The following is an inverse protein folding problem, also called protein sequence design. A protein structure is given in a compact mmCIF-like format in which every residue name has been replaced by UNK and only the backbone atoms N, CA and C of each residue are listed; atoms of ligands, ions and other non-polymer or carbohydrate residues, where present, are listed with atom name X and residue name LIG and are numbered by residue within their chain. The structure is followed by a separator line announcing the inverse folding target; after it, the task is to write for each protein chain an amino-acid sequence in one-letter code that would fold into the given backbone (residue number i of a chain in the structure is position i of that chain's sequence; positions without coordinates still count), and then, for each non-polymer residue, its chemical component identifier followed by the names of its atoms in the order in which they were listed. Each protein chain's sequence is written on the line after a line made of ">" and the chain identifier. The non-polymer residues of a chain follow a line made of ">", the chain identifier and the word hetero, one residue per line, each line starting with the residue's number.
data_IF_537552640158
#
_entry.id   IF_537552640158
#
_cell.length_a   1.000
_cell.length_b   1.000
_cell.length_c   1.000
_cell.angle_alpha   90.00
_cell.angle_beta   90.00
_cell.angle_gamma   90.00
#
_symmetry.space_group_name_H-M   'P 1'
#
loop_
_entity.id
_entity.type
_entity.pdbx_description
1 polymer ?
#
# COMPACT_ATOMS: atom_id res chain seq x y z
N UNK A 1 11.80 -4.27 10.37
CA UNK A 1 10.88 -2.95 10.47
C UNK A 1 11.02 -2.71 9.10
N UNK A 2 10.04 -2.53 8.19
CA UNK A 2 9.55 -1.86 6.96
C UNK A 2 9.10 -0.54 6.72
N UNK A 3 9.53 0.43 5.51
CA UNK A 3 9.39 1.34 6.17
C UNK A 3 8.68 1.86 4.10
N UNK A 4 7.96 2.64 4.33
CA UNK A 4 7.75 3.41 2.60
C UNK A 4 6.98 4.81 2.69
N UNK A 5 7.14 5.64 1.46
CA UNK A 5 7.21 7.03 1.24
C UNK A 5 5.27 7.03 1.24
N UNK A 6 4.25 7.88 1.81
CA UNK A 6 3.00 8.40 1.67
C UNK A 6 3.37 9.70 1.32
N UNK A 7 2.77 10.21 0.48
CA UNK A 7 2.58 11.72 -0.41
C UNK A 7 1.27 12.19 0.35
N UNK A 8 0.71 12.86 0.83
CA UNK A 8 -0.07 13.27 1.33
C UNK A 8 -0.33 15.01 0.16
N UNK A 9 -1.81 14.62 -0.30
CA UNK A 9 -1.65 16.15 -1.02
C UNK A 9 -3.05 16.80 -0.13
N UNK A 10 -2.36 18.05 0.44
CA UNK A 10 -2.73 18.91 0.73
C UNK A 10 -3.21 20.20 0.79
N UNK A 11 -4.46 20.48 0.60
CA UNK A 11 -4.64 21.94 0.27
C UNK A 11 -4.29 23.04 0.79
N UNK A 12 -4.03 24.18 0.52
CA UNK A 12 -3.37 25.39 0.67
C UNK A 12 -4.29 25.75 1.67
N UNK A 13 -5.75 25.98 1.97
CA UNK A 13 -6.57 26.35 3.07
C UNK A 13 -6.65 25.40 3.92
N UNK A 14 -6.02 24.33 3.99
CA UNK A 14 -5.85 23.25 5.03
C UNK A 14 -4.14 23.45 5.96
N UNK A 15 -3.18 24.27 5.64
CA UNK A 15 -2.17 24.20 5.87
C UNK A 15 -2.17 25.00 7.38
N UNK A 16 -2.69 25.44 7.84
CA UNK A 16 -3.33 26.05 9.31
C UNK A 16 -3.82 24.83 10.18
N UNK A 17 -4.22 23.77 9.60
CA UNK A 17 -4.76 22.60 10.31
C UNK A 17 -4.00 21.74 9.38
N UNK A 18 -2.37 21.36 9.21
CA UNK A 18 -1.75 20.25 8.47
C UNK A 18 -1.60 18.98 9.62
N UNK A 19 -1.63 19.45 10.71
CA UNK A 19 -1.69 17.58 11.37
C UNK A 19 -3.05 17.09 11.78
N UNK A 20 -3.44 17.91 11.72
CA UNK A 20 -5.21 17.48 11.60
C UNK A 20 -5.76 16.91 10.83
N UNK A 21 -5.51 17.61 9.71
CA UNK A 21 -5.97 16.96 8.11
C UNK A 21 -5.02 16.09 7.81
N UNK A 22 -3.88 15.76 7.96
CA UNK A 22 -3.07 14.58 7.93
C UNK A 22 -3.33 13.26 8.62
N UNK A 23 -3.76 13.34 9.89
CA UNK A 23 -4.43 12.95 10.26
C UNK A 23 -5.54 11.95 10.07
N UNK A 24 -6.59 12.87 9.97
CA UNK A 24 -8.07 12.29 9.58
C UNK A 24 -8.22 11.64 8.01
N UNK A 25 -6.50 12.05 7.09
CA UNK A 25 -6.37 11.51 5.95
C UNK A 25 -6.00 10.09 5.93
N UNK A 26 -5.21 10.20 7.06
CA UNK A 26 -4.88 8.72 7.65
C UNK A 26 -5.26 7.30 8.06
N UNK A 27 -6.46 7.89 8.91
CA UNK A 27 -6.64 6.57 9.93
C UNK A 27 -7.82 6.00 9.26
N UNK A 28 -8.72 6.10 8.03
CA UNK A 28 -8.88 5.05 7.46
C UNK A 28 -7.99 3.20 6.99
N UNK A 29 -6.83 3.93 6.79
CA UNK A 29 -5.65 3.04 6.59
C UNK A 29 -4.48 2.32 7.69
N UNK A 30 -5.12 3.01 9.06
CA UNK A 30 -4.66 2.46 9.98
C UNK A 30 -5.20 0.99 10.51
N UNK A 31 -3.92 0.36 10.63
CA UNK A 31 -3.88 -0.85 11.32
C UNK A 31 -4.80 -1.07 12.47
N UNK A 32 -4.45 -0.44 13.62
CA UNK A 32 -5.55 -0.27 14.75
C UNK A 32 -7.05 0.13 14.78
N UNK A 33 -7.58 0.55 13.63
CA UNK A 33 -8.77 0.62 13.16
C UNK A 33 -9.81 -0.39 13.04
N UNK A 34 -10.56 -0.84 14.15
CA UNK A 34 -11.39 -2.02 14.25
C UNK A 34 -12.36 -1.67 12.81
N UNK A 35 -12.95 -2.56 12.16
CA UNK A 35 -13.86 -2.21 11.47
C UNK A 35 -14.88 -2.91 11.82
N UNK A 36 -16.57 -2.60 11.61
CA UNK A 36 -17.45 -4.44 11.50
C UNK A 36 -17.32 -5.07 11.39
N UNK A 37 -17.73 -6.32 12.07
CA UNK A 37 -17.50 -7.62 11.36
C UNK A 37 -17.96 -8.12 9.77
N UNK A 38 -16.52 -7.96 8.79
CA UNK A 38 -17.17 -8.85 7.85
C UNK A 38 -16.98 -10.23 7.84
N UNK A 39 -17.52 -10.35 6.23
CA UNK A 39 -16.80 -11.90 5.89
C UNK A 39 -15.60 -11.52 4.84
N UNK A 40 -14.47 -12.16 5.74
CA UNK A 40 -12.78 -11.37 5.28
C UNK A 40 -12.06 -12.63 3.94
N UNK A 41 -13.00 -14.07 3.44
CA UNK A 41 -12.54 -14.64 2.77
C UNK A 41 -13.87 -15.42 2.08
N UNK A 42 -13.85 -15.44 0.84
CA UNK A 42 -14.88 -16.27 0.21
C UNK A 42 -14.11 -17.29 -1.17
N UNK A 43 -14.74 -17.94 -1.76
CA UNK A 43 -14.00 -18.87 -2.95
C UNK A 43 -14.02 -17.63 -4.13
N UNK A 44 -14.52 -16.50 -4.14
CA UNK A 44 -14.36 -15.38 -5.23
C UNK A 44 -12.74 -15.23 -4.94
N UNK A 45 -12.99 -14.86 -3.52
CA UNK A 45 -11.32 -14.40 -3.09
C UNK A 45 -9.91 -15.09 -2.96
N UNK A 46 -10.39 -16.61 -2.86
CA UNK A 46 -9.29 -17.50 -3.22
C UNK A 46 -9.31 -17.71 -4.71
N UNK A 47 -9.96 -17.86 -5.66
CA UNK A 47 -9.92 -17.83 -6.78
C UNK A 47 -9.14 -16.79 -7.19
N UNK A 48 -9.25 -15.46 -7.05
CA UNK A 48 -8.49 -14.17 -7.49
C UNK A 48 -7.22 -14.40 -6.72
N UNK A 49 -6.72 -14.98 -5.52
CA UNK A 49 -5.62 -15.49 -4.95
C UNK A 49 -4.93 -16.17 -5.82
N UNK A 50 -5.71 -17.43 -6.63
CA UNK A 50 -4.58 -18.11 -6.97
C UNK A 50 -4.42 -17.85 -8.03
N UNK A 51 -5.11 -16.56 -8.99
CA UNK A 51 -5.03 -16.45 -9.99
C UNK A 51 -3.59 -15.11 -9.97
N UNK A 52 -3.51 -14.44 -9.48
CA UNK A 52 -2.52 -13.75 -8.61
C UNK A 52 -1.18 -13.74 -8.32
N UNK A 53 -1.11 -15.26 -7.45
CA UNK A 53 0.01 -15.88 -7.19
C UNK A 53 0.53 -16.65 -8.46
N UNK A 54 -0.14 -16.94 -9.30
CA UNK A 54 -0.12 -18.00 -10.68
C UNK A 54 0.45 -17.05 -11.38
N UNK A 55 0.28 -15.51 -11.46
CA UNK A 55 0.62 -14.55 -12.75
C UNK A 55 1.93 -13.84 -12.17
N UNK A 56 2.16 -14.17 -10.85
CA UNK A 56 3.32 -13.23 -10.51
C UNK A 56 4.17 -14.11 -10.43
N UNK A 57 4.00 -15.58 -9.88
CA UNK A 57 5.32 -16.78 -10.53
C UNK A 57 5.27 -16.85 -11.45
N UNK A 58 4.58 -16.77 -12.84
CA UNK A 58 5.51 -16.93 -14.15
C UNK A 58 6.25 -15.65 -14.37
N UNK A 59 5.83 -14.72 -13.72
CA UNK A 59 7.17 -13.19 -13.99
C UNK A 59 8.34 -13.00 -13.69
N UNK A 60 8.58 -14.13 -12.49
CA UNK A 60 9.62 -14.30 -11.32
C UNK A 60 10.39 -15.20 -12.52
N UNK A 61 9.76 -15.99 -13.03
CA UNK A 61 9.99 -17.41 -13.71
C UNK A 61 11.02 -16.76 -15.09
N UNK A 62 10.03 -15.76 -15.97
CA UNK A 62 10.27 -15.25 -16.96
C UNK A 62 11.46 -14.80 -17.02
N UNK A 63 11.92 -13.69 -16.18
CA UNK A 63 12.67 -13.04 -16.01
C UNK A 63 13.81 -13.57 -15.11
N UNK A 64 13.79 -14.57 -14.67
CA UNK A 64 14.88 -15.51 -14.30
C UNK A 64 15.34 -14.59 -13.00
N UNK A 65 14.25 -14.29 -11.69
CA UNK A 65 15.06 -13.07 -10.46
C UNK A 65 15.87 -14.05 -9.68
N UNK A 66 16.93 -13.74 -9.92
CA UNK A 66 17.84 -13.90 -8.89
C UNK A 66 18.00 -14.00 -7.55
N UNK A 67 16.64 -13.44 -7.00
CA UNK A 67 16.30 -13.30 -5.60
C UNK A 67 15.44 -14.27 -5.19
N UNK A 68 14.91 -15.37 -6.69
CA UNK A 68 13.80 -16.62 -6.20
C UNK A 68 14.53 -17.69 -6.53
N UNK A 69 14.31 -19.13 -5.61
CA UNK A 69 14.53 -20.40 -6.04
C UNK A 69 13.55 -20.69 -6.49
N UNK A 70 13.82 -20.21 -8.49
CA UNK A 70 13.08 -20.96 -9.53
C UNK A 70 12.51 -22.38 -9.61
N UNK A 71 13.48 -23.54 -8.91
CA UNK A 71 12.72 -24.53 -8.85
C UNK A 71 11.39 -24.40 -7.99
N UNK A 72 11.64 -23.94 -6.75
CA UNK A 72 10.79 -24.04 -5.96
C UNK A 72 9.37 -23.17 -6.65
N UNK A 73 9.63 -22.35 -6.97
CA UNK A 73 8.95 -21.48 -7.69
C UNK A 73 7.72 -22.27 -8.58
N UNK A 74 8.23 -23.08 -9.29
CA UNK A 74 8.08 -23.73 -10.49
C UNK A 74 7.17 -25.27 -10.03
N UNK A 75 7.62 -25.61 -8.90
CA UNK A 75 6.59 -26.54 -8.45
C UNK A 75 5.18 -25.81 -7.12
N UNK A 76 5.70 -25.00 -6.93
CA UNK A 76 4.73 -23.99 -6.16
C UNK A 76 3.66 -23.96 -7.59
N UNK A 77 4.41 -23.45 -8.60
CA UNK A 77 3.17 -22.35 -9.63
C UNK A 77 2.41 -24.18 -10.37
N UNK A 78 2.89 -25.26 -10.43
CA UNK A 78 2.24 -26.59 -10.61
C UNK A 78 1.09 -27.12 -9.65
N UNK A 79 1.30 -27.00 -8.36
CA UNK A 79 0.70 -27.04 -7.36
C UNK A 79 -0.82 -26.13 -7.41
N UNK A 80 -0.46 -24.48 -7.40
CA UNK A 80 -1.51 -23.67 -7.78
C UNK A 80 -2.28 -23.48 -9.16
N UNK A 81 -2.23 -24.08 -10.15
CA UNK A 81 -2.65 -24.99 -11.38
C UNK A 81 -3.39 -25.85 -11.16
N UNK A 82 -3.37 -26.61 -10.12
CA UNK A 82 -4.04 -27.50 -9.83
C UNK A 82 -5.04 -27.31 -8.65
N UNK A 83 -4.84 -26.63 -8.13
CA UNK A 83 -5.88 -25.98 -6.43
C UNK A 83 -6.60 -25.33 -6.63
N UNK A 84 -8.48 -25.79 -6.88
CA UNK A 84 -9.24 -25.18 -6.52
C UNK A 84 -9.53 -24.20 -6.18
N UNK A 85 -10.16 -23.05 -6.14
CA UNK A 85 -10.97 -22.15 -5.53
C UNK A 85 -11.47 -23.18 -4.04
N UNK A 86 -12.05 -23.74 -4.11
CA UNK A 86 -12.86 -24.53 -3.08
C UNK A 86 -11.50 -24.81 -2.07
N UNK A 87 -10.88 -25.50 -2.33
CA UNK A 87 -9.52 -26.31 -1.99
C UNK A 87 -8.88 -25.39 -0.64
N UNK A 88 -8.80 -23.74 -1.26
CA UNK A 88 -7.91 -22.81 -0.78
C UNK A 88 -8.87 -22.40 0.13
N UNK A 89 -9.85 -21.99 -0.34
CA UNK A 89 -11.25 -21.49 0.61
C UNK A 89 -10.89 -22.50 1.92
N UNK A 90 -10.98 -24.20 1.93
CA UNK A 90 -11.22 -24.71 2.89
C UNK A 90 -9.86 -24.79 4.02
N UNK A 91 -8.64 -24.77 2.69
CA UNK A 91 -7.44 -24.72 3.54
C UNK A 91 -7.16 -22.97 4.24
N UNK A 92 -8.53 -22.21 3.87
CA UNK A 92 -8.21 -20.95 5.03
C UNK A 92 -8.94 -20.93 5.97
N UNK A 93 -10.11 -21.77 5.99
CA UNK A 93 -11.20 -21.68 6.92
C UNK A 93 -10.70 -22.79 8.14
N UNK A 94 -10.05 -23.85 7.86
CA UNK A 94 -9.30 -24.86 8.62
C UNK A 94 -8.33 -24.17 10.02
N UNK A 95 -8.11 -23.15 9.53
CA UNK A 95 -7.17 -21.99 9.99
C UNK A 95 -7.60 -21.08 10.78
N UNK A 96 -8.52 -20.43 10.20
CA UNK A 96 -9.56 -19.92 11.02
C UNK A 96 -10.60 -19.64 12.35
N UNK A 97 -10.82 -18.67 13.06
CA UNK A 97 -11.53 -18.70 13.97
C UNK A 97 -12.64 -18.22 14.48
N UNK A 98 -12.67 -16.98 13.99
CA UNK A 98 -14.18 -16.77 14.16
C UNK A 98 -15.14 -16.78 12.86
N UNK A 99 -16.35 -17.03 12.91
CA UNK A 99 -17.45 -17.06 11.88
C UNK A 99 -18.78 -16.87 12.23
N UNK A 100 -19.45 -16.48 11.41
CA UNK A 100 -21.14 -16.28 11.33
C UNK A 100 -21.43 -17.49 11.32
N UNK A 101 -23.10 -17.48 11.74
CA UNK A 101 -23.80 -18.42 11.74
C UNK A 101 -24.13 -19.05 10.22
N UNK A 102 -23.57 -18.60 8.87
CA UNK A 102 -23.65 -19.36 7.85
C UNK A 102 -21.95 -20.51 7.77
N UNK A 103 -21.07 -20.32 9.00
CA UNK A 103 -19.72 -21.11 8.60
C UNK A 103 -18.94 -19.89 7.95
N UNK A 104 -19.49 -18.74 7.35
CA UNK A 104 -18.11 -17.66 6.54
C UNK A 104 -17.33 -16.63 7.60
N UNK A 105 -16.10 -16.97 7.15
CA UNK A 105 -14.77 -16.17 7.97
C UNK A 105 -15.25 -14.56 8.27
N UNK A 106 -15.01 -14.30 9.68
CA UNK A 106 -15.63 -13.31 10.00
C UNK A 106 -14.03 -12.30 10.32
N UNK A 107 -13.89 -11.24 10.04
CA UNK A 107 -12.59 -10.36 10.70
C UNK A 107 -13.11 -9.09 10.69
N UNK A 108 -12.84 -8.62 11.81
CA UNK A 108 -12.94 -6.71 12.64
C UNK A 108 -11.76 -6.28 12.42
N UNK A 109 -10.39 -6.50 11.44
CA UNK A 109 -9.16 -6.22 10.90
C UNK A 109 -9.43 -5.08 9.73
N UNK A 110 -8.90 -4.01 9.87
CA UNK A 110 -9.22 -3.55 8.96
C UNK A 110 -9.07 -3.65 7.47
N UNK A 111 -9.87 -3.66 6.43
CA UNK A 111 -9.86 -4.72 5.27
C UNK A 111 -8.49 -3.09 4.20
N UNK A 112 -8.74 -1.61 4.98
CA UNK A 112 -7.92 -0.85 4.39
C UNK A 112 -6.52 -0.56 4.87
N UNK A 113 -5.84 -1.58 5.82
CA UNK A 113 -4.91 -1.20 6.44
C UNK A 113 -3.69 -1.05 5.54
N UNK A 114 -3.02 0.31 5.89
CA UNK A 114 -1.74 -0.01 4.59
C UNK A 114 -0.59 0.19 5.59
N UNK A 115 -0.77 0.97 7.58
CA UNK A 115 0.17 1.27 8.15
C UNK A 115 -0.14 1.07 9.47
N UNK A 116 0.59 0.97 10.50
CA UNK A 116 0.55 0.83 11.85
C UNK A 116 1.01 1.89 12.71
N UNK A 117 2.07 2.46 12.07
CA UNK A 117 2.27 3.92 12.78
C UNK A 117 2.79 5.00 11.62
N UNK A 118 3.34 6.32 11.30
CA UNK A 118 3.57 6.76 10.67
C UNK A 118 4.74 8.11 11.33
N UNK A 119 5.45 8.79 10.90
CA UNK A 119 5.86 9.95 11.08
C UNK A 119 6.09 10.99 10.00
N UNK A 120 5.89 12.58 9.88
CA UNK A 120 6.14 13.26 8.35
C UNK A 120 7.85 12.93 8.36
N UNK A 121 8.61 12.77 7.27
CA UNK A 121 9.60 12.70 6.67
C UNK A 121 10.70 11.51 7.06
N UNK A 122 10.73 11.29 8.33
CA UNK A 122 11.46 10.15 9.51
C UNK A 122 12.68 10.19 8.15
N UNK A 123 12.80 9.01 8.01
CA UNK A 123 13.70 8.56 6.99
C UNK A 123 13.92 9.14 5.77
N UNK A 124 12.84 9.99 5.40
CA UNK A 124 13.00 10.71 3.91
C UNK A 124 13.36 11.84 4.77
N UNK A 125 13.29 12.41 5.57
CA UNK A 125 13.56 14.01 5.98
C UNK A 125 14.41 14.62 5.17
N UNK A 126 13.46 15.74 4.40
CA UNK A 126 14.02 16.55 3.54
C UNK A 126 14.21 15.63 2.14
N UNK A 127 14.13 14.97 2.05
CA UNK A 127 13.69 13.91 0.57
C UNK A 127 13.46 14.73 -0.65
N UNK A 128 12.08 14.99 -0.15
CA UNK A 128 11.29 16.42 -1.40
C UNK A 128 12.03 17.31 -1.98
N UNK A 129 13.17 17.71 -1.25
CA UNK A 129 14.34 18.77 -2.00
C UNK A 129 15.48 18.47 -1.82
N UNK A 130 15.54 17.22 -2.16
CA UNK A 130 16.95 16.36 -2.77
C UNK A 130 18.27 16.54 -1.76
N UNK A 131 18.03 16.86 -0.30
CA UNK A 131 18.81 16.99 0.42
C UNK A 131 18.17 16.02 1.31
N UNK A 132 19.12 15.91 2.81
CA UNK A 132 19.18 15.15 4.01
C UNK A 132 18.78 16.01 4.89
N UNK A 133 17.48 16.31 5.46
CA UNK A 133 17.58 17.12 7.18
C UNK A 133 17.47 16.12 8.17
N UNK A 134 17.45 16.82 9.42
CA UNK A 134 17.45 16.67 10.36
C UNK A 134 16.50 17.48 11.60
N UNK A 135 15.33 17.20 11.55
CA UNK A 135 14.12 17.55 12.52
C UNK A 135 12.87 17.53 12.31
N UNK A 136 12.96 16.66 10.80
CA UNK A 136 10.97 15.93 10.90
C UNK A 136 10.28 17.66 10.69
N UNK A 137 10.64 18.18 10.39
CA UNK A 137 9.77 19.64 10.43
C UNK A 137 9.15 19.43 9.68
N UNK A 138 8.01 19.69 9.05
CA UNK A 138 6.95 19.62 7.72
C UNK A 138 7.15 20.65 7.13
N UNK A 139 7.80 21.39 7.46
CA UNK A 139 8.37 22.79 5.78
C UNK A 139 9.52 21.76 5.27
N UNK A 140 10.09 21.23 5.98
CA UNK A 140 11.45 20.60 4.96
C UNK A 140 11.06 18.98 4.35
N UNK A 141 9.95 18.44 4.66
CA UNK A 141 9.33 17.77 4.16
C UNK A 141 7.75 18.07 3.23
N UNK A 142 7.92 18.94 2.64
CA UNK A 142 6.74 19.59 1.99
C UNK A 142 7.20 20.51 0.60
N UNK A 143 6.80 20.04 -0.23
CA UNK A 143 6.67 20.84 -1.56
C UNK A 143 5.45 21.37 -1.62
N UNK A 144 5.33 22.34 -3.18
CA UNK A 144 4.26 22.71 -3.80
C UNK A 144 4.15 21.17 -5.04
N UNK A 145 2.73 20.86 -5.89
CA UNK A 145 2.66 19.62 -6.37
C UNK A 145 3.60 19.71 -7.61
N UNK A 146 3.66 20.73 -8.23
CA UNK A 146 4.58 21.46 -9.45
C UNK A 146 6.04 21.38 -8.92
N UNK A 147 6.62 21.41 -7.35
CA UNK A 147 8.22 21.73 -7.12
C UNK A 147 8.17 19.78 -7.16
N UNK A 148 7.22 19.21 -6.87
CA UNK A 148 7.73 17.70 -6.81
C UNK A 148 7.51 17.00 -7.73
N UNK A 149 6.65 17.39 -8.89
CA UNK A 149 7.02 17.15 -10.30
C UNK A 149 7.95 17.38 -10.62
N UNK A 150 8.42 18.80 -10.93
CA UNK A 150 9.73 19.18 -11.23
C UNK A 150 10.96 18.37 -10.81
N UNK A 151 10.99 17.77 -9.84
CA UNK A 151 12.28 17.44 -9.18
C UNK A 151 11.91 15.88 -9.24
N UNK A 152 10.95 15.66 -9.61
CA UNK A 152 10.62 13.99 -10.17
C UNK A 152 10.25 12.91 -8.67
N UNK A 153 9.46 13.68 -7.76
CA UNK A 153 9.06 13.62 -6.61
C UNK A 153 7.86 12.23 -6.99
N UNK A 154 8.79 11.05 -6.31
CA UNK A 154 7.63 9.67 -6.57
C UNK A 154 7.42 9.32 -5.52
N UNK A 155 6.19 9.24 -4.37
CA UNK A 155 6.04 8.36 -3.63
C UNK A 155 6.03 7.28 -3.68
N UNK A 156 5.55 6.28 -2.48
CA UNK A 156 5.21 4.87 -2.85
C UNK A 156 3.85 5.00 -3.06
N UNK A 157 3.37 5.72 -1.87
CA UNK A 157 1.77 5.90 -2.24
C UNK A 157 0.88 7.62 -2.14
N UNK A 158 -0.02 7.94 -2.39
CA UNK A 158 -0.08 9.27 -2.85
C UNK A 158 -1.48 8.99 -2.07
N UNK A 159 -1.88 9.64 -1.22
CA UNK A 159 -3.53 10.37 -0.86
C UNK A 159 -3.85 11.78 -1.51
N UNK A 160 -5.01 11.51 -2.08
CA UNK A 160 -5.69 12.52 -2.39
C UNK A 160 -6.67 13.38 -1.51
N UNK A 161 -6.77 14.76 -1.68
CA UNK A 161 -7.44 15.73 -0.93
C UNK A 161 -8.67 15.48 -0.20
N UNK A 162 -9.32 14.43 -1.10
CA UNK A 162 -10.60 13.50 -0.95
C UNK A 162 -10.32 12.50 -0.01
N UNK A 163 -9.41 11.78 0.00
CA UNK A 163 -8.73 11.19 0.76
C UNK A 163 -8.53 9.34 0.28
N UNK A 164 -8.88 9.88 -1.04
CA UNK A 164 -8.48 8.03 -1.91
C UNK A 164 -7.25 7.49 -2.03
N UNK A 165 -6.45 7.00 -1.67
CA UNK A 165 -5.11 6.52 -1.30
C UNK A 165 -5.03 5.25 -2.88
N UNK A 166 -3.62 5.64 -3.24
CA UNK A 166 -3.20 5.30 -4.46
C UNK A 166 -1.46 4.60 -4.26
N UNK A 167 -1.40 3.57 -4.85
CA UNK A 167 -0.16 3.08 -4.39
C UNK A 167 0.66 2.27 -5.59
N UNK A 168 2.04 2.29 -5.56
CA UNK A 168 2.70 1.44 -6.75
C UNK A 168 2.35 -0.04 -6.43
N UNK A 169 1.69 -0.15 -5.62
CA UNK A 169 1.59 -1.77 -5.00
C UNK A 169 1.38 -2.47 -4.04
N UNK A 170 0.36 -3.10 -3.09
CA UNK A 170 0.41 -3.66 -2.32
C UNK A 170 1.67 -4.52 -1.95
N UNK A 171 2.23 -4.06 -0.40
CA UNK A 171 3.26 -4.18 0.26
C UNK A 171 2.93 -5.42 1.12
N UNK A 172 3.18 -6.59 1.09
CA UNK A 172 3.20 -7.96 2.03
C UNK A 172 4.26 -7.49 3.05
N UNK A 173 4.46 -8.40 4.08
CA UNK A 173 5.09 -8.50 4.94
C UNK A 173 6.59 -8.77 4.44
N UNK A 174 7.64 -7.95 5.50
CA UNK A 174 8.77 -7.80 4.79
C UNK A 174 9.43 -6.79 3.78
N UNK A 175 8.08 -5.84 3.33
CA UNK A 175 7.99 -5.18 2.40
C UNK A 175 8.02 -5.75 0.99
N UNK A 176 8.09 -6.75 1.27
CA UNK A 176 8.05 -7.25 -0.17
C UNK A 176 6.34 -7.15 -1.15
N UNK A 177 6.86 -6.34 -2.49
CA UNK A 177 5.92 -5.89 -2.96
C UNK A 177 4.60 -7.16 -3.26
N UNK A 178 3.60 -7.45 -2.88
CA UNK A 178 2.74 -8.51 -2.83
C UNK A 178 1.79 -8.07 -4.63
N UNK A 179 1.50 -6.92 -5.01
CA UNK A 179 0.89 -6.40 -6.42
C UNK A 179 2.22 -5.39 -7.24
N UNK A 180 2.47 -5.07 -8.12
CA UNK A 180 2.91 -4.12 -9.03
C UNK A 180 2.07 -3.35 -9.70
N UNK A 181 2.21 -2.20 -9.72
CA UNK A 181 1.56 -1.28 -10.77
C UNK A 181 2.23 -0.53 -11.15
N UNK A 182 2.60 -1.30 -13.10
CA UNK A 182 4.07 -0.79 -13.55
C UNK A 182 3.78 0.40 -14.02
N UNK A 183 2.73 1.44 -14.49
CA UNK A 183 2.36 2.60 -14.77
C UNK A 183 2.49 3.48 -13.77
N UNK A 184 2.34 3.32 -12.13
CA UNK A 184 2.87 4.00 -11.26
C UNK A 184 3.27 5.21 -11.17
N UNK A 185 4.82 5.06 -12.04
CA UNK A 185 5.19 6.72 -12.11
C UNK A 185 4.32 7.58 -13.34
N UNK A 186 3.69 6.96 -13.97
CA UNK A 186 3.05 8.09 -15.09
C UNK A 186 2.06 8.33 -14.11
N UNK A 187 1.04 7.45 -13.71
CA UNK A 187 -0.32 7.82 -13.00
C UNK A 187 0.14 9.00 -11.10
N UNK A 188 0.97 8.72 -11.13
CA UNK A 188 1.91 9.87 -9.48
C UNK A 188 2.13 10.89 -10.44
N UNK A 189 2.46 11.07 -11.28
CA UNK A 189 2.71 12.25 -11.79
C UNK A 189 1.17 12.99 -12.33
N UNK A 190 0.48 12.12 -13.00
CA UNK A 190 -1.09 12.74 -13.55
C UNK A 190 -1.95 13.44 -11.74
N UNK A 191 -1.65 12.23 -11.34
CA UNK A 191 -2.02 12.67 -9.99
C UNK A 191 -1.58 14.22 -9.40
N UNK A 192 -0.29 14.36 -9.32
CA UNK A 192 0.11 15.23 -8.48
C UNK A 192 -0.36 16.47 -9.94
N UNK A 193 -0.32 16.92 -11.15
CA UNK A 193 -0.65 17.34 -11.95
C UNK A 193 -2.32 18.18 -12.11
N UNK A 194 -2.69 16.62 -11.68
CA UNK A 194 -4.78 17.14 -11.04
C UNK A 194 -4.28 18.47 -9.86
N UNK A 195 -3.56 18.33 -9.35
CA UNK A 195 -3.73 19.42 -7.88
C UNK A 195 -2.74 20.31 -7.92
N UNK A 196 -2.77 20.96 -9.22
CA UNK A 196 -1.64 22.17 -8.92
C UNK A 196 -1.84 23.31 -7.99
N UNK A 197 -1.28 23.92 -7.38
CA UNK A 197 -1.29 25.28 -6.32
C UNK A 197 -1.54 24.43 -5.08
N UNK A 198 -1.63 23.06 -4.71
CA UNK A 198 -1.85 22.28 -3.71
C UNK A 198 -0.14 22.31 -2.64
N UNK A 199 -0.34 21.29 -1.78
CA UNK A 199 1.36 21.06 -1.35
C UNK A 199 1.03 19.18 -1.33
N UNK A 200 2.63 18.82 -1.57
CA UNK A 200 2.82 17.66 -1.43
C UNK A 200 3.61 17.02 -0.07
N UNK A 201 3.00 16.80 1.03
CA UNK A 201 3.72 16.65 2.41
C UNK A 201 3.93 14.72 2.16
N UNK A 202 5.26 15.01 2.76
CA UNK A 202 6.09 13.53 2.64
C UNK A 202 5.73 13.05 4.30
N UNK A 203 5.60 11.70 4.30
CA UNK A 203 5.40 10.78 5.41
C UNK A 203 6.49 9.32 5.10
N UNK A 204 6.92 8.91 6.53
CA UNK A 204 7.31 7.62 6.44
C UNK A 204 6.75 6.74 7.31
N UNK A 205 6.04 5.82 7.00
CA UNK A 205 4.76 4.76 7.17
C UNK A 205 5.47 3.37 7.01
N UNK A 206 4.99 2.87 8.32
CA UNK A 206 5.63 1.37 8.64
C UNK A 206 4.43 0.42 8.56
N UNK A 207 4.49 -0.56 7.84
CA UNK A 207 3.85 -1.61 7.75
C UNK A 207 5.03 -3.11 8.54
#
# INVERSE_FOLDING_TARGET
>A
MTHFTVGIIVPNDRLSNLVGFVAAQMEPYCEHTEAEPYVCYSVGKAEAEIKHDIHRLERIIEREDPDYDLDKCRALLAKLRSTTPEERYLEYVQHHESFNARGEPLSTYNPKSKWDWYVIGGRWDGWIHGREASGEAAEDNMATTEQARERGIIPHAIVTPEGDWHERGQLGWWAILVTENEDWDAQAREILAAYTGHFLLILDAHI
#
